data_IF_360699338775
#
_entry.id   IF_360699338775
#
_cell.length_a   1.000
_cell.length_b   1.000
_cell.length_c   1.000
_cell.angle_alpha   90.00
_cell.angle_beta   90.00
_cell.angle_gamma   90.00
#
_symmetry.space_group_name_H-M   'P 1'
#
loop_
_entity.id
_entity.type
_entity.pdbx_description
1 polymer ?
#
# COMPACT_ATOMS: atom_id res chain seq x y z
N UNK A 1 -15.63 -5.19 -8.20
CA UNK A 1 -14.83 -3.79 -7.49
C UNK A 1 -15.91 -2.58 -7.16
N UNK A 2 -15.60 -2.60 -5.70
CA UNK A 2 -16.96 -1.88 -4.97
C UNK A 2 -16.31 -0.63 -4.47
N UNK A 3 -17.04 0.40 -5.65
CA UNK A 3 -16.67 1.69 -5.47
C UNK A 3 -17.16 2.90 -4.69
N UNK A 4 -18.33 1.89 -3.70
CA UNK A 4 -19.44 2.84 -2.96
C UNK A 4 -18.38 2.70 -1.83
N UNK A 5 -17.24 2.01 -1.25
CA UNK A 5 -16.67 2.31 0.13
C UNK A 5 -15.11 3.06 -0.03
N UNK A 6 -14.84 2.98 -1.69
CA UNK A 6 -13.40 4.39 -1.74
C UNK A 6 -13.44 5.16 -1.29
N UNK A 7 -13.74 5.80 -1.05
CA UNK A 7 -13.81 7.35 0.03
C UNK A 7 -13.50 6.48 1.55
N UNK A 8 -13.72 5.54 1.81
CA UNK A 8 -13.05 5.14 3.50
C UNK A 8 -11.81 4.76 3.28
N UNK A 9 -11.38 4.47 2.24
CA UNK A 9 -9.64 3.35 1.63
C UNK A 9 -8.56 4.07 1.29
N UNK A 10 -9.01 4.09 -0.06
CA UNK A 10 -7.79 4.60 -1.27
C UNK A 10 -8.02 5.92 -1.34
N UNK A 11 -9.28 6.80 -1.57
CA UNK A 11 -8.93 8.31 -1.59
C UNK A 11 -9.21 8.52 -0.82
N UNK A 12 -9.47 8.68 0.74
CA UNK A 12 -9.24 8.86 1.90
C UNK A 12 -7.90 8.67 2.16
N UNK A 13 -6.90 8.22 1.94
CA UNK A 13 -5.23 7.76 1.84
C UNK A 13 -4.75 8.88 0.49
N UNK A 14 -5.47 8.61 -0.63
CA UNK A 14 -4.74 9.54 -1.49
C UNK A 14 -4.82 11.05 -1.02
N UNK A 15 -5.91 11.44 -0.73
CA UNK A 15 -6.51 12.48 -0.91
C UNK A 15 -5.70 13.59 0.84
N UNK A 16 -6.11 12.81 1.70
CA UNK A 16 -5.44 13.42 2.99
C UNK A 16 -3.89 13.52 3.19
N UNK A 17 -3.17 12.24 2.41
CA UNK A 17 -1.56 12.26 2.47
C UNK A 17 -1.07 13.28 1.51
N UNK A 18 -1.85 13.87 -0.08
CA UNK A 18 -1.10 15.22 -0.30
C UNK A 18 -1.97 16.17 -0.16
N UNK A 19 -2.70 16.45 0.70
CA UNK A 19 -3.38 17.70 1.29
C UNK A 19 -2.78 18.23 2.14
N UNK A 20 -1.84 17.27 3.26
CA UNK A 20 -0.93 17.50 4.09
C UNK A 20 0.16 18.16 3.58
N UNK A 21 0.77 17.65 2.73
CA UNK A 21 1.73 18.62 2.07
C UNK A 21 1.26 19.97 0.91
N UNK A 22 -0.05 20.33 1.12
CA UNK A 22 -0.72 21.50 -0.17
C UNK A 22 -0.94 21.02 -1.53
N UNK A 23 -0.76 19.71 -1.82
CA UNK A 23 -0.78 19.38 -3.04
C UNK A 23 -2.07 18.55 -3.72
N UNK A 24 -2.59 18.93 -4.59
CA UNK A 24 -4.07 18.54 -5.42
C UNK A 24 -4.06 17.45 -6.03
N UNK A 25 -4.49 16.46 -5.61
CA UNK A 25 -4.54 14.57 -5.97
C UNK A 25 -5.82 14.69 -7.19
N UNK A 26 -5.36 14.41 -8.64
CA UNK A 26 -6.50 14.10 -9.62
C UNK A 26 -6.66 12.51 -9.61
N UNK A 27 -7.67 12.20 -9.94
CA UNK A 27 -7.73 10.48 -9.92
C UNK A 27 -8.88 10.33 -11.78
N UNK A 28 -8.00 10.19 -12.62
CA UNK A 28 -8.76 10.12 -13.70
C UNK A 28 -9.73 8.80 -13.43
N UNK A 29 -8.95 7.69 -13.21
CA UNK A 29 -9.90 6.21 -12.73
C UNK A 29 -11.31 6.89 -12.43
N UNK A 30 -11.37 7.27 -11.71
CA UNK A 30 -12.58 8.35 -10.67
C UNK A 30 -13.58 9.40 -11.60
N UNK A 31 -12.89 8.96 -12.82
CA UNK A 31 -14.53 10.08 -13.53
C UNK A 31 -15.52 9.48 -13.86
N UNK A 32 -16.49 10.50 -13.82
CA UNK A 32 -17.89 9.87 -13.91
C UNK A 32 -18.13 9.08 -15.02
N UNK A 33 -17.44 10.11 -16.45
CA UNK A 33 -17.92 9.48 -17.97
C UNK A 33 -17.22 8.11 -17.56
N UNK A 34 -15.81 8.05 -17.27
CA UNK A 34 -14.83 6.94 -17.54
C UNK A 34 -15.61 5.52 -16.46
N UNK A 35 -15.84 5.89 -15.23
CA UNK A 35 -16.54 4.74 -14.56
C UNK A 35 -17.85 4.40 -15.08
N UNK A 36 -18.32 4.96 -15.96
CA UNK A 36 -20.13 4.47 -16.79
C UNK A 36 -19.41 3.59 -17.47
N UNK A 37 -18.85 4.44 -18.79
CA UNK A 37 -17.69 3.62 -19.62
C UNK A 37 -17.50 2.16 -19.27
N UNK A 38 -16.54 2.21 -18.08
CA UNK A 38 -15.78 1.14 -17.75
C UNK A 38 -17.00 0.30 -16.63
N UNK A 39 -17.64 0.05 -16.23
CA UNK A 39 -19.02 -0.38 -16.01
C UNK A 39 -19.86 -1.03 -16.49
N UNK A 40 -19.82 -0.45 -17.84
CA UNK A 40 -20.85 -0.92 -18.70
C UNK A 40 -20.22 -2.07 -19.63
N UNK A 41 -19.10 -2.52 -19.54
CA UNK A 41 -18.16 -3.62 -19.80
C UNK A 41 -18.69 -4.60 -19.34
N UNK A 42 -18.96 -5.86 -20.14
CA UNK A 42 -19.16 -6.91 -20.00
C UNK A 42 -18.18 -7.67 -18.71
N UNK A 43 -18.83 -8.15 -17.67
CA UNK A 43 -17.94 -8.73 -16.44
C UNK A 43 -17.32 -9.37 -16.98
N UNK A 44 -17.48 -10.75 -17.94
CA UNK A 44 -16.78 -11.68 -18.88
C UNK A 44 -14.96 -11.22 -19.64
N UNK A 45 -15.21 -10.37 -19.82
CA UNK A 45 -14.17 -9.25 -20.86
C UNK A 45 -13.29 -8.53 -19.39
N UNK A 46 -13.63 -8.70 -17.91
CA UNK A 46 -12.53 -8.14 -16.91
C UNK A 46 -12.02 -9.44 -16.34
N UNK A 47 -12.46 -10.52 -16.78
CA UNK A 47 -11.87 -11.75 -15.64
C UNK A 47 -10.33 -11.96 -16.26
N UNK A 48 -9.87 -12.78 -15.27
CA UNK A 48 -8.55 -13.12 -15.53
C UNK A 48 -8.75 -14.42 -16.07
N UNK A 49 -7.97 -15.12 -17.32
CA UNK A 49 -8.50 -15.90 -18.14
C UNK A 49 -6.79 -16.46 -18.76
N UNK A 50 -6.08 -17.45 -17.54
CA UNK A 50 -4.78 -17.41 -17.64
C UNK A 50 -4.24 -18.26 -18.98
N UNK A 51 -5.59 -19.49 -19.15
CA UNK A 51 -5.24 -20.11 -20.70
C UNK A 51 -5.33 -19.50 -21.74
N UNK A 52 -6.12 -18.14 -21.86
CA UNK A 52 -6.15 -17.36 -22.64
C UNK A 52 -4.95 -16.40 -22.91
N UNK A 53 -3.95 -16.21 -21.91
CA UNK A 53 -2.76 -15.10 -22.08
C UNK A 53 -3.65 -14.52 -20.92
N UNK A 54 -4.80 -13.96 -20.61
CA UNK A 54 -5.66 -12.79 -20.13
C UNK A 54 -4.98 -12.46 -18.59
N UNK A 55 -4.15 -11.48 -18.93
CA UNK A 55 -3.40 -11.46 -17.09
C UNK A 55 -4.57 -9.97 -16.54
N UNK A 56 -4.73 -9.57 -15.45
CA UNK A 56 -5.60 -8.62 -14.72
C UNK A 56 -5.41 -7.60 -15.29
N UNK A 57 -6.65 -6.87 -15.28
CA UNK A 57 -6.67 -5.01 -16.10
C UNK A 57 -6.59 -5.87 -17.35
N UNK A 58 -6.84 -7.07 -18.19
CA UNK A 58 -6.49 -7.24 -19.82
C UNK A 58 -7.15 -6.00 -20.36
N UNK A 59 -8.64 -5.80 -20.54
CA UNK A 59 -9.47 -4.84 -21.35
C UNK A 59 -8.62 -3.35 -21.38
N UNK A 60 -8.04 -3.43 -20.23
CA UNK A 60 -7.30 -1.61 -20.09
C UNK A 60 -6.12 -1.99 -20.95
N UNK A 61 -5.23 -3.25 -20.40
CA UNK A 61 -4.23 -2.88 -21.21
C UNK A 61 -4.19 -3.28 -22.39
N UNK A 62 -5.32 -4.28 -23.46
CA UNK A 62 -5.67 -4.06 -24.68
C UNK A 62 -5.72 -2.65 -25.08
N UNK A 63 -6.94 -2.00 -24.61
CA UNK A 63 -7.13 -0.75 -24.75
C UNK A 63 -6.07 0.84 -25.06
N UNK A 64 -4.27 0.36 -24.42
CA UNK A 64 -3.67 0.70 -24.82
C UNK A 64 -2.39 0.26 -25.31
N UNK A 65 -2.72 -1.03 -26.11
CA UNK A 65 -1.76 -2.28 -27.32
C UNK A 65 -1.54 -1.33 -28.28
N UNK A 66 -1.26 -0.26 -28.72
CA UNK A 66 -0.68 0.54 -30.07
C UNK A 66 0.42 -0.11 -30.21
N UNK A 67 0.46 -0.55 -31.86
CA UNK A 67 1.54 -0.95 -32.19
C UNK A 67 2.49 0.32 -33.34
N UNK A 68 1.62 0.68 -33.56
CA UNK A 68 1.92 1.75 -34.32
C UNK A 68 2.60 2.93 -33.57
N UNK A 69 1.82 3.61 -32.66
CA UNK A 69 2.17 4.48 -31.59
C UNK A 69 1.93 3.61 -30.08
N UNK A 70 2.98 3.07 -29.96
CA UNK A 70 3.04 2.34 -28.23
C UNK A 70 3.00 3.49 -27.36
N UNK A 71 2.02 3.37 -26.35
CA UNK A 71 1.72 4.11 -25.18
C UNK A 71 2.64 4.44 -23.68
N UNK A 72 3.26 2.50 -23.79
CA UNK A 72 4.12 2.18 -23.21
C UNK A 72 4.98 0.89 -23.90
N UNK A 73 6.29 0.66 -23.00
CA UNK A 73 6.86 -0.44 -23.34
C UNK A 73 5.93 -2.12 -23.38
N UNK A 74 6.36 -2.68 -24.34
CA UNK A 74 5.30 -4.15 -24.11
C UNK A 74 5.63 -4.62 -22.59
N UNK A 75 6.74 -4.87 -22.25
CA UNK A 75 7.31 -5.18 -20.93
C UNK A 75 6.19 -4.89 -19.87
N UNK A 76 6.17 -3.21 -19.74
CA UNK A 76 5.52 -2.24 -18.79
C UNK A 76 4.20 -2.51 -18.93
N UNK A 77 3.69 -2.74 -20.07
CA UNK A 77 1.94 -2.80 -20.72
C UNK A 77 1.64 -4.19 -20.12
N UNK A 78 2.44 -5.27 -20.28
CA UNK A 78 1.74 -6.64 -19.79
C UNK A 78 2.82 -6.79 -18.27
N UNK A 79 3.44 -5.97 -17.44
CA UNK A 79 3.76 -6.47 -16.17
C UNK A 79 2.58 -6.65 -15.77
N UNK A 80 3.00 -7.28 -14.54
CA UNK A 80 1.82 -8.22 -13.45
C UNK A 80 1.97 -7.43 -12.44
N UNK A 81 0.76 -7.04 -11.71
CA UNK A 81 0.42 -5.94 -10.70
C UNK A 81 0.44 -6.27 -9.37
N UNK A 82 1.41 -6.00 -8.95
CA UNK A 82 2.23 -5.67 -7.36
C UNK A 82 1.57 -5.03 -6.48
N UNK A 83 1.29 -5.90 -5.35
CA UNK A 83 0.33 -5.29 -4.59
C UNK A 83 1.09 -3.57 -4.09
N UNK A 84 0.61 -2.70 -3.42
CA UNK A 84 1.54 -1.35 -3.11
C UNK A 84 2.47 -1.75 -1.96
N UNK A 85 2.00 -2.69 -1.19
CA UNK A 85 3.35 -3.05 -0.06
C UNK A 85 4.38 -3.46 -0.23
N UNK A 86 4.05 -4.20 -1.71
CA UNK A 86 5.69 -5.00 -1.70
C UNK A 86 5.89 -4.09 -2.86
N UNK A 87 5.21 -3.16 -3.88
CA UNK A 87 5.77 -1.93 -4.74
C UNK A 87 6.87 -0.98 -4.30
N UNK A 88 6.90 -0.73 -2.95
CA UNK A 88 7.41 0.05 -1.70
C UNK A 88 8.57 -0.18 -1.26
N UNK A 89 7.97 -1.99 -1.17
CA UNK A 89 9.90 -2.29 -1.09
C UNK A 89 10.10 -3.47 -0.07
N UNK A 90 10.13 -4.73 -0.11
CA UNK A 90 9.48 -5.95 0.47
C UNK A 90 10.01 -5.83 2.37
N UNK A 91 10.51 -5.18 2.36
CA UNK A 91 11.16 -4.61 3.86
C UNK A 91 9.72 -4.03 4.31
N UNK A 92 9.43 -2.92 4.36
CA UNK A 92 8.80 -1.74 4.54
C UNK A 92 7.59 -2.53 5.81
N UNK A 93 6.80 -3.32 5.43
CA UNK A 93 5.49 -4.11 5.90
C UNK A 93 5.95 -4.27 7.40
N UNK A 94 7.59 -5.44 7.40
CA UNK A 94 8.24 -6.15 8.52
C UNK A 94 8.54 -5.31 9.06
N UNK A 95 9.12 -4.17 9.08
CA UNK A 95 9.55 -3.09 10.07
C UNK A 95 8.42 -2.52 10.63
N UNK A 96 6.87 -2.32 10.06
CA UNK A 96 6.04 -1.31 10.66
C UNK A 96 5.68 -2.74 11.57
N UNK A 97 5.56 -4.02 11.39
CA UNK A 97 5.10 -5.09 12.41
C UNK A 97 6.50 -5.05 13.56
N UNK A 98 7.59 -5.01 13.39
CA UNK A 98 8.54 -4.96 14.49
C UNK A 98 8.61 -3.94 15.12
N UNK A 99 8.27 -2.95 14.43
CA UNK A 99 7.88 -1.56 15.23
C UNK A 99 6.67 -1.66 16.52
N UNK A 100 5.78 -2.02 15.72
CA UNK A 100 4.35 -1.90 16.65
C UNK A 100 4.56 -3.00 17.38
N UNK A 101 5.38 -4.22 17.35
CA UNK A 101 6.01 -4.79 18.68
C UNK A 101 6.67 -4.58 19.54
N UNK A 102 7.43 -3.99 19.43
CA UNK A 102 8.28 -2.58 20.36
C UNK A 102 7.55 -2.19 20.94
N UNK A 103 6.67 -1.64 20.61
CA UNK A 103 5.90 -0.35 21.14
C UNK A 103 4.70 -0.97 22.21
N UNK A 104 4.04 -2.33 21.87
CA UNK A 104 2.56 -2.53 22.46
C UNK A 104 3.45 -4.42 23.28
N UNK A 105 3.03 -4.67 24.62
CA UNK A 105 3.35 -5.54 24.74
C UNK A 105 2.32 -7.02 24.66
N UNK A 106 2.58 -8.00 25.14
CA UNK A 106 1.89 -9.33 25.20
C UNK A 106 0.34 -8.58 26.56
N UNK A 107 0.94 -8.37 27.66
CA UNK A 107 0.03 -8.24 28.75
C UNK A 107 -0.94 -6.51 28.06
N UNK A 108 -0.85 -5.98 27.11
CA UNK A 108 -1.19 -4.88 26.45
C UNK A 108 -2.32 -5.46 25.47
N UNK A 109 -1.77 -6.49 25.02
CA UNK A 109 -2.85 -7.37 23.97
C UNK A 109 -3.91 -8.04 24.54
N UNK A 110 -3.68 -8.32 25.37
CA UNK A 110 -4.45 -9.26 26.98
C UNK A 110 -5.55 -8.45 27.68
N UNK A 111 -5.30 -7.51 28.05
CA UNK A 111 -5.82 -5.92 27.98
C UNK A 111 -6.48 -5.10 27.23
N UNK A 112 -6.13 -5.62 25.87
CA UNK A 112 -7.05 -4.77 24.90
C UNK A 112 -8.51 -4.43 24.68
N UNK A 113 -8.91 -5.55 24.81
CA UNK A 113 -10.79 -5.42 25.12
C UNK A 113 -11.09 -4.34 26.05
N UNK A 114 -10.46 -4.51 27.15
CA UNK A 114 -10.91 -3.40 28.09
C UNK A 114 -10.70 -2.07 27.59
N UNK A 115 -9.43 -1.65 27.20
CA UNK A 115 -9.09 -0.38 27.24
C UNK A 115 -9.63 -0.32 25.43
N UNK A 116 -10.04 -0.61 24.17
CA UNK A 116 -11.15 -0.56 23.31
C UNK A 116 -12.02 -1.52 23.32
N UNK A 117 -12.88 -0.77 24.04
CA UNK A 117 -14.02 -2.16 24.03
C UNK A 117 -14.65 -2.06 22.53
N UNK A 118 -14.87 -1.26 21.79
CA UNK A 118 -15.20 -0.68 20.24
C UNK A 118 -13.60 -1.01 19.84
N UNK A 119 -14.58 -1.63 18.90
CA UNK A 119 -13.12 -2.40 17.54
C UNK A 119 -11.61 -2.63 17.79
N UNK A 120 -11.66 -3.68 19.03
CA UNK A 120 -10.34 -4.01 19.29
C UNK A 120 -9.89 -4.56 18.53
N UNK A 121 -8.71 -3.72 18.48
CA UNK A 121 -7.36 -4.10 17.99
C UNK A 121 -6.60 -5.85 17.80
N UNK A 122 -6.42 -6.74 16.81
CA UNK A 122 -6.17 -7.86 17.13
C UNK A 122 -4.83 -8.33 16.77
N UNK A 123 -3.64 -7.22 16.88
CA UNK A 123 -2.75 -7.21 16.65
C UNK A 123 -1.80 -5.89 16.87
N UNK A 124 -0.34 -6.25 17.57
CA UNK A 124 0.05 -4.97 18.22
C UNK A 124 0.48 -4.25 17.16
N UNK A 125 0.79 -4.03 15.94
CA UNK A 125 0.64 -3.26 14.86
C UNK A 125 -0.98 -1.89 15.04
N UNK A 126 -2.10 -2.88 15.05
CA UNK A 126 -3.07 -2.31 15.04
C UNK A 126 -3.20 -1.36 16.11
N UNK A 127 -2.90 -1.91 17.57
CA UNK A 127 -2.90 -1.79 18.97
C UNK A 127 -2.18 -0.18 18.75
N UNK A 128 -0.70 0.25 18.65
CA UNK A 128 -0.13 0.92 18.64
C UNK A 128 -0.44 1.96 17.46
N UNK A 129 -1.17 1.63 16.56
CA UNK A 129 -2.14 2.79 15.34
C UNK A 129 -3.48 3.18 16.22
N UNK A 130 -4.21 2.45 16.64
CA UNK A 130 -5.35 2.70 17.36
C UNK A 130 -5.21 3.77 18.77
N UNK A 131 -3.62 3.52 19.42
CA UNK A 131 -3.15 4.37 21.05
C UNK A 131 -3.39 5.64 19.99
N UNK A 132 -2.15 5.93 18.91
CA UNK A 132 -2.33 7.49 18.47
C UNK A 132 -3.34 7.70 18.14
N UNK A 133 -4.43 7.08 17.26
CA UNK A 133 -5.88 7.83 16.83
C UNK A 133 -6.34 8.27 18.52
N UNK A 134 -6.27 7.61 19.24
CA UNK A 134 -7.19 7.81 20.39
C UNK A 134 -6.63 9.07 21.14
N UNK A 135 -5.25 9.25 20.84
CA UNK A 135 -4.64 10.35 21.29
C UNK A 135 -5.26 11.51 20.50
N UNK A 136 -4.95 11.73 19.03
CA UNK A 136 -5.04 12.79 18.10
C UNK A 136 -7.23 12.88 18.24
N UNK A 137 -7.50 12.29 18.16
CA UNK A 137 -9.03 12.11 18.02
C UNK A 137 -9.48 11.21 19.10
N UNK A 138 -9.62 12.24 20.62
CA UNK A 138 -10.13 11.34 21.60
C UNK A 138 -11.87 11.10 21.81
N UNK A 139 -12.60 11.65 21.05
CA UNK A 139 -14.05 11.74 20.89
C UNK A 139 -14.73 10.44 20.11
N UNK A 140 -15.82 9.91 20.81
CA UNK A 140 -16.50 8.41 20.44
C UNK A 140 -16.81 8.70 18.53
N UNK A 141 -17.19 9.99 18.55
CA UNK A 141 -17.73 10.26 16.77
C UNK A 141 -16.97 9.72 15.96
N UNK A 142 -15.05 9.92 16.21
CA UNK A 142 -14.40 9.97 15.62
C UNK A 142 -14.13 8.55 15.41
N UNK A 143 -14.16 7.54 16.66
CA UNK A 143 -14.04 5.99 16.22
C UNK A 143 -14.89 5.55 15.44
N UNK A 144 -16.32 5.98 14.95
CA UNK A 144 -17.26 5.77 14.33
C UNK A 144 -17.19 5.68 13.37
N UNK A 145 -16.25 7.13 12.63
CA UNK A 145 -15.67 7.44 11.21
C UNK A 145 -14.65 6.28 10.99
N UNK A 146 -14.21 5.73 11.61
CA UNK A 146 -13.33 4.41 11.20
C UNK A 146 -14.04 3.51 10.92
N UNK A 147 -13.74 3.04 9.29
CA UNK A 147 -14.74 1.38 9.18
C UNK A 147 -14.06 0.17 10.11
N UNK A 148 -14.71 -0.67 10.82
CA UNK A 148 -14.39 -1.71 11.56
C UNK A 148 -14.86 -3.30 10.73
N UNK A 149 -14.20 -3.87 9.41
CA UNK A 149 -15.04 -5.29 9.06
C UNK A 149 -13.50 -5.57 8.65
N UNK A 150 -13.56 -7.18 8.48
CA UNK A 150 -12.14 -7.87 8.27
C UNK A 150 -12.26 -7.50 6.82
N UNK A 151 -11.11 -7.16 6.41
CA UNK A 151 -10.44 -6.77 5.56
C UNK A 151 -9.14 -7.47 4.98
N UNK A 152 -8.87 -7.78 3.57
CA UNK A 152 -7.77 -7.87 2.80
C UNK A 152 -7.12 -6.99 1.84
N UNK A 153 -5.94 -6.21 2.04
CA UNK A 153 -5.59 -5.20 1.06
C UNK A 153 -6.53 -4.35 1.31
N UNK A 154 -7.05 -3.68 -0.01
CA UNK A 154 -8.47 -2.69 0.04
C UNK A 154 -9.37 -2.97 -0.27
N UNK A 155 -9.89 -4.55 0.02
CA UNK A 155 -11.21 -5.30 -0.38
C UNK A 155 -11.99 -5.61 1.20
N UNK A 156 -13.31 -4.85 0.78
CA UNK A 156 -14.53 -5.38 1.67
C UNK A 156 -14.19 -7.19 2.10
N UNK A 157 -14.64 -7.09 3.34
CA UNK A 157 -15.28 -8.86 4.04
C UNK A 157 -15.83 -9.80 3.16
N UNK A 158 -16.40 -9.18 1.82
CA UNK A 158 -17.05 -9.85 0.84
C UNK A 158 -16.17 -10.44 -0.48
N UNK A 159 -14.60 -9.54 -0.31
CA UNK A 159 -13.76 -10.01 -1.07
C UNK A 159 -12.61 -11.36 -0.75
N UNK A 160 -13.04 -11.78 0.81
CA UNK A 160 -12.76 -12.77 1.33
C UNK A 160 -13.51 -14.13 1.17
N UNK A 161 -15.36 -13.76 1.06
CA UNK A 161 -16.01 -14.80 0.70
C UNK A 161 -15.40 -15.41 -1.27
N UNK A 162 -15.05 -14.48 -1.93
CA UNK A 162 -14.47 -15.07 -3.02
C UNK A 162 -13.18 -16.18 -3.17
N UNK A 163 -11.94 -16.00 -2.67
CA UNK A 163 -11.53 -17.28 -1.84
C UNK A 163 -11.18 -17.68 -0.64
N UNK A 164 -10.96 -19.56 -0.70
CA UNK A 164 -11.38 -19.68 0.42
C UNK A 164 -10.16 -19.73 1.15
N UNK A 165 -8.73 -19.36 0.69
CA UNK A 165 -7.47 -19.28 0.69
C UNK A 165 -7.61 -17.88 1.60
N UNK A 166 -8.39 -16.84 0.91
CA UNK A 166 -8.40 -15.56 1.71
C UNK A 166 -8.90 -15.53 3.26
N UNK A 167 -9.71 -16.35 3.28
CA UNK A 167 -10.34 -16.54 4.68
C UNK A 167 -9.42 -16.81 5.65
N UNK A 168 -8.47 -17.69 5.16
CA UNK A 168 -7.19 -18.28 6.16
C UNK A 168 -6.09 -16.94 6.38
N UNK A 169 -6.11 -16.36 5.79
CA UNK A 169 -5.05 -15.20 5.29
C UNK A 169 -5.15 -13.88 5.50
N UNK A 170 -5.63 -13.20 6.94
CA UNK A 170 -6.53 -11.85 6.91
C UNK A 170 -5.24 -10.78 7.12
N UNK A 171 -4.26 -10.87 6.17
CA UNK A 171 -3.43 -10.05 5.94
C UNK A 171 -3.91 -8.97 5.69
N UNK A 172 -3.87 -7.68 6.12
CA UNK A 172 -4.66 -5.95 5.70
C UNK A 172 -3.47 -5.93 4.22
N UNK A 173 -2.22 -5.67 4.62
CA UNK A 173 -1.25 -5.92 3.55
C UNK A 173 -1.70 -6.19 1.91
N UNK A 174 -2.48 -7.80 2.01
CA UNK A 174 -2.77 -8.17 0.88
C UNK A 174 -1.34 -9.07 0.30
N UNK A 175 -0.31 -9.31 1.17
CA UNK A 175 0.61 -9.81 0.43
C UNK A 175 0.95 -11.42 0.42
N UNK A 176 -0.72 -12.20 1.10
CA UNK A 176 -0.78 -13.36 1.87
C UNK A 176 -1.18 -14.16 0.58
N UNK A 177 -1.31 -13.73 -0.62
CA UNK A 177 -1.60 -14.64 -2.02
C UNK A 177 -0.86 -15.20 -2.56
N UNK A 178 -0.32 -16.51 -1.61
CA UNK A 178 1.35 -16.87 -2.07
C UNK A 178 0.91 -17.52 -3.55
N UNK A 179 0.99 -16.98 -4.38
CA UNK A 179 1.30 -17.88 -4.97
C UNK A 179 0.65 -17.53 -6.85
N UNK A 180 0.36 -16.09 -6.38
CA UNK A 180 -0.24 -15.15 -7.75
C UNK A 180 0.88 -14.27 -8.33
N UNK A 181 1.79 -14.41 -7.57
CA UNK A 181 2.77 -13.90 -8.48
C UNK A 181 4.63 -14.67 -8.83
N UNK A 182 4.49 -14.55 -10.20
CA UNK A 182 5.43 -15.11 -10.79
C UNK A 182 6.51 -15.17 -10.09
N UNK A 183 7.38 -14.11 -9.99
CA UNK A 183 8.58 -13.71 -9.33
C UNK A 183 8.85 -13.42 -8.05
N UNK A 184 7.52 -13.95 -7.26
CA UNK A 184 8.23 -13.45 -5.53
C UNK A 184 8.74 -14.69 -5.21
N UNK A 185 9.84 -14.23 -4.19
CA UNK A 185 10.43 -15.18 -3.37
C UNK A 185 10.97 -16.69 -4.08
N UNK A 186 12.26 -16.31 -4.47
CA UNK A 186 13.36 -17.55 -4.83
C UNK A 186 13.64 -18.48 -3.56
N UNK A 187 13.01 -19.77 -3.63
CA UNK A 187 13.00 -20.72 -2.30
C UNK A 187 13.89 -20.80 -1.96
N UNK A 188 14.37 -19.69 -1.00
CA UNK A 188 15.84 -20.16 0.20
C UNK A 188 15.41 -20.14 1.41
N UNK A 189 14.84 -21.35 1.30
CA UNK A 189 14.95 -22.24 2.53
C UNK A 189 16.50 -22.43 3.14
N UNK A 190 16.73 -21.54 3.88
CA UNK A 190 18.15 -21.83 4.26
C UNK A 190 18.17 -21.65 5.62
N UNK A 191 17.94 -22.73 6.68
CA UNK A 191 18.29 -22.87 8.21
C UNK A 191 19.92 -21.80 8.44
N UNK A 192 20.12 -20.44 8.89
CA UNK A 192 20.97 -20.58 9.42
C UNK A 192 21.05 -19.96 10.78
N UNK A 193 20.90 -20.30 11.85
CA UNK A 193 21.81 -19.86 13.06
C UNK A 193 22.86 -19.88 12.78
N UNK A 194 23.23 -18.15 12.41
CA UNK A 194 24.32 -17.91 12.77
C UNK A 194 24.11 -15.72 12.93
N UNK A 195 24.55 -15.24 14.48
CA UNK A 195 24.96 -14.02 14.52
C UNK A 195 25.32 -13.37 13.78
N UNK A 196 25.19 -12.35 12.71
CA UNK A 196 25.60 -10.82 12.51
C UNK A 196 25.03 -9.69 13.06
N UNK A 197 25.87 -8.91 13.17
CA UNK A 197 25.87 -8.05 14.29
C UNK A 197 24.88 -6.66 13.67
N UNK A 198 24.21 -5.67 14.38
CA UNK A 198 23.30 -4.47 14.15
C UNK A 198 23.71 -3.32 13.75
N UNK A 199 23.63 -2.89 12.31
CA UNK A 199 24.02 -1.58 11.89
C UNK A 199 23.40 -0.58 13.01
N UNK A 200 24.58 -0.15 13.07
CA UNK A 200 24.51 1.30 14.13
C UNK A 200 24.09 2.31 12.85
N UNK A 201 23.06 2.79 13.21
CA UNK A 201 22.46 3.90 12.08
C UNK A 201 22.48 5.28 13.53
N UNK A 202 23.56 5.49 13.58
CA UNK A 202 23.82 6.48 14.53
C UNK A 202 25.04 7.80 13.18
N UNK A 203 24.49 9.15 12.92
CA UNK A 203 25.15 10.03 12.24
C UNK A 203 25.17 10.22 10.93
N UNK A 204 24.42 10.59 9.73
CA UNK A 204 24.26 10.94 8.54
C UNK A 204 23.19 12.32 8.68
N UNK A 205 23.41 13.51 9.38
CA UNK A 205 22.95 14.69 8.88
C UNK A 205 23.43 15.04 8.10
N UNK A 206 22.81 15.76 7.38
CA UNK A 206 23.83 16.73 5.98
C UNK A 206 24.13 17.61 6.72
N UNK A 207 25.43 18.17 6.46
CA UNK A 207 25.52 19.52 7.31
C UNK A 207 26.37 20.54 5.93
N UNK A 208 25.30 21.59 5.64
CA UNK A 208 25.25 22.78 4.65
C UNK A 208 26.67 22.97 5.32
N UNK A 209 27.80 23.10 4.60
CA UNK A 209 28.79 23.81 4.42
C UNK A 209 28.72 25.12 3.88
N UNK A 210 28.72 26.37 5.18
CA UNK A 210 28.49 27.43 4.32
C UNK A 210 29.89 28.22 4.24
N UNK A 211 30.79 28.15 3.20
CA UNK A 211 31.69 28.92 2.65
C UNK A 211 31.90 30.41 1.98
N UNK A 212 32.47 31.00 3.47
CA UNK A 212 32.56 32.65 3.33
C UNK A 212 34.06 32.55 2.76
N UNK A 213 33.65 32.63 0.94
CA UNK A 213 34.85 32.83 0.45
C UNK A 213 34.53 34.55 -0.18
N UNK A 214 35.96 35.77 0.27
CA UNK A 214 35.97 36.62 -0.40
C UNK A 214 36.38 36.72 -1.87
N UNK A 215 35.65 37.70 -2.59
CA UNK A 215 36.14 38.43 -3.64
C UNK A 215 36.25 37.70 -4.83
N UNK A 216 35.74 38.74 -5.81
CA UNK A 216 36.08 38.88 -7.21
C UNK A 216 35.70 37.83 -8.51
N UNK A 217 34.73 37.74 -9.30
CA UNK A 217 34.44 38.02 -10.82
C UNK A 217 34.60 37.01 -11.56
N UNK A 218 33.22 36.99 -12.09
CA UNK A 218 33.68 36.34 -13.84
C UNK A 218 33.12 35.21 -14.03
N UNK A 219 32.03 35.01 -15.00
CA UNK A 219 30.82 34.26 -16.03
C UNK A 219 31.00 33.15 -15.55
N UNK A 220 29.86 32.10 -15.23
CA UNK A 220 29.47 31.01 -15.65
C UNK A 220 28.80 31.57 -16.71
N UNK A 221 28.68 30.57 -17.82
CA UNK A 221 28.20 29.99 -18.97
C UNK A 221 27.19 28.99 -18.57
N UNK A 222 25.74 28.79 -18.66
CA UNK A 222 25.22 27.55 -18.31
C UNK A 222 24.77 26.80 -19.85
N UNK A 223 25.39 25.82 -20.01
CA UNK A 223 24.79 24.88 -21.44
C UNK A 223 23.83 23.68 -20.75
N UNK A 224 22.78 23.50 -21.87
CA UNK A 224 21.46 22.43 -21.43
C UNK A 224 22.42 21.24 -21.54
#
# INVERSE_FOLDING_TARGET
MQIKKLNLYDCLRANKATAAWGLELRVPFLDKAFINTAMAIDPEHKMVKPDEGRIEKWVLRKAFDDEENPYLPKHILYRQKEQMSDGVGYNWNDTLKAHGAKQVTDQMMENAAKVFPDNTPTTKEGYYYRTIFERLFPKSAARLSVPWEPTVACCTAKAIEWNPEWKNNLDPSGRAASGVHHSTYDNGSGNDTNGVAQPDITNSVPQVKVTNGTGNGTGVEIKA
#
